data_IF_470418227239
#
_entry.id   IF_470418227239
#
_cell.length_a   1.000
_cell.length_b   1.000
_cell.length_c   1.000
_cell.angle_alpha   90.00
_cell.angle_beta   90.00
_cell.angle_gamma   90.00
#
_symmetry.space_group_name_H-M   'P 1'
#
loop_
_entity.id
_entity.type
_entity.pdbx_description
1 polymer ?
#
# COMPACT_ATOMS: atom_id res chain seq x y z
N UNK A 1 -2.80 -9.54 8.86
CA UNK A 1 -3.75 -8.86 9.28
C UNK A 1 -4.79 -8.88 7.62
N UNK A 2 -5.91 -9.14 8.40
CA UNK A 2 -7.07 -9.46 7.13
C UNK A 2 -8.47 -8.59 8.01
N UNK A 3 -9.29 -7.60 7.31
CA UNK A 3 -10.31 -6.81 7.81
C UNK A 3 -11.53 -6.77 6.92
N UNK A 4 -12.32 -7.42 6.69
CA UNK A 4 -13.41 -7.69 6.49
C UNK A 4 -14.19 -6.50 6.33
N UNK A 5 -14.93 -6.10 5.20
CA UNK A 5 -15.56 -4.56 6.04
C UNK A 5 -14.29 -3.30 6.05
N UNK A 6 -13.35 -3.83 5.99
CA UNK A 6 -12.39 -2.95 6.70
C UNK A 6 -12.10 -2.10 5.30
N UNK A 7 -11.01 -0.75 6.08
CA UNK A 7 -10.30 0.28 4.74
C UNK A 7 -8.72 0.11 4.85
N UNK A 8 -8.38 0.62 4.41
CA UNK A 8 -6.75 0.93 3.74
C UNK A 8 -6.70 2.94 4.01
N UNK A 9 -6.06 2.66 5.05
CA UNK A 9 -5.60 4.01 5.39
C UNK A 9 -3.96 4.43 4.94
N UNK A 10 -3.27 5.63 4.97
CA UNK A 10 -2.42 6.25 5.07
C UNK A 10 -2.32 6.06 6.63
N UNK A 11 -0.72 6.00 6.96
CA UNK A 11 -0.37 6.45 8.08
C UNK A 11 1.18 7.12 7.68
N UNK A 12 1.16 8.10 8.09
CA UNK A 12 1.99 9.41 7.87
C UNK A 12 3.28 9.63 9.03
N UNK A 13 4.53 9.09 8.82
CA UNK A 13 5.85 9.36 9.78
C UNK A 13 6.78 10.37 9.33
N UNK A 14 7.60 10.43 10.11
CA UNK A 14 8.53 11.79 9.77
C UNK A 14 9.08 11.43 8.52
N UNK A 15 10.19 12.43 7.88
CA UNK A 15 10.12 12.82 6.27
C UNK A 15 9.63 12.52 5.67
N UNK A 16 8.42 12.48 5.92
CA UNK A 16 7.47 12.07 4.51
C UNK A 16 7.09 11.06 4.24
N UNK A 17 7.30 10.19 5.13
CA UNK A 17 7.50 9.10 4.56
C UNK A 17 5.91 8.43 4.69
N UNK A 18 4.84 7.92 4.26
CA UNK A 18 3.49 7.64 3.74
C UNK A 18 3.59 6.02 3.77
N UNK A 19 2.94 5.37 4.51
CA UNK A 19 2.95 3.86 4.41
C UNK A 19 1.68 3.69 4.58
N UNK A 20 1.49 2.53 4.35
CA UNK A 20 -0.49 2.19 4.16
C UNK A 20 -0.59 1.09 5.65
N UNK A 21 -1.93 0.75 6.27
CA UNK A 21 -1.89 -0.49 6.86
C UNK A 21 -3.97 0.00 6.58
N UNK A 22 -4.01 -1.17 7.40
CA UNK A 22 -5.68 -1.48 7.27
C UNK A 22 -6.80 -1.76 8.49
N UNK A 23 -7.59 -0.74 8.43
CA UNK A 23 -8.95 -0.95 9.68
C UNK A 23 -10.35 -1.38 9.54
N UNK A 24 -10.53 -1.95 10.49
CA UNK A 24 -12.50 -2.35 10.46
C UNK A 24 -12.72 -1.33 11.57
N UNK A 25 -13.36 -0.20 11.13
CA UNK A 25 -14.31 0.13 12.35
C UNK A 25 -15.65 -1.08 12.60
N UNK A 26 -16.16 -0.33 13.97
CA UNK A 26 -17.45 -1.02 14.34
C UNK A 26 -18.78 -0.86 13.73
N UNK A 27 -19.07 0.20 13.55
CA UNK A 27 -19.92 1.11 13.06
C UNK A 27 -20.27 1.32 11.86
N UNK A 28 -19.12 1.37 10.70
CA UNK A 28 -18.70 1.53 9.27
C UNK A 28 -17.86 0.67 8.96
N UNK A 29 -18.60 -0.12 7.70
CA UNK A 29 -18.24 -0.63 6.66
C UNK A 29 -18.27 -0.79 5.29
N UNK A 30 -16.57 -1.15 4.69
CA UNK A 30 -16.27 -1.06 3.26
C UNK A 30 -17.58 -2.02 2.36
N UNK A 31 -17.55 -1.85 0.99
CA UNK A 31 -17.45 -3.15 0.35
C UNK A 31 -16.38 -4.21 0.21
N UNK A 32 -15.59 -4.31 0.75
CA UNK A 32 -14.30 -4.31 0.38
C UNK A 32 -13.61 -5.75 1.43
N UNK A 33 -12.82 -6.41 1.57
CA UNK A 33 -11.93 -6.95 2.40
C UNK A 33 -10.47 -6.44 1.97
N UNK A 34 -9.85 -6.03 3.07
CA UNK A 34 -8.27 -5.75 2.93
C UNK A 34 -6.97 -6.59 3.47
N UNK A 35 -6.26 -6.80 2.95
CA UNK A 35 -5.64 -7.77 3.53
C UNK A 35 -3.98 -7.18 3.31
N UNK A 36 -3.36 -7.65 3.98
CA UNK A 36 -1.70 -7.10 4.15
C UNK A 36 -0.61 -8.22 3.32
N UNK A 37 -0.48 -8.39 2.01
CA UNK A 37 0.30 -9.66 1.48
C UNK A 37 2.12 -9.20 1.71
N UNK A 38 2.46 -9.88 3.13
CA UNK A 38 4.08 -9.61 3.29
C UNK A 38 5.12 -10.21 2.81
N UNK A 39 6.69 -10.13 2.48
CA UNK A 39 7.34 -10.62 2.15
C UNK A 39 8.53 -10.58 3.17
N UNK A 40 8.87 -11.52 4.16
CA UNK A 40 9.72 -11.47 5.35
C UNK A 40 11.02 -11.86 4.61
N UNK A 41 11.84 -10.83 5.04
CA UNK A 41 13.30 -10.40 4.80
C UNK A 41 14.65 -11.02 5.85
N UNK A 42 15.01 -12.13 5.88
CA UNK A 42 16.40 -12.27 6.97
C UNK A 42 17.41 -11.91 6.21
N UNK A 43 18.26 -10.91 6.92
CA UNK A 43 19.41 -10.23 6.63
C UNK A 43 20.42 -11.04 7.16
N UNK A 44 21.68 -11.36 6.04
CA UNK A 44 22.94 -12.24 6.49
C UNK A 44 24.20 -10.86 7.22
N UNK A 45 25.03 -11.30 8.00
CA UNK A 45 26.59 -10.34 7.42
C UNK A 45 27.09 -10.63 6.20
N UNK A 46 27.52 -8.78 5.77
CA UNK A 46 27.65 -7.93 7.21
C UNK A 46 26.78 -6.90 7.44
N UNK A 47 25.38 -7.02 7.06
CA UNK A 47 24.35 -6.13 6.74
C UNK A 47 23.30 -6.26 8.44
N UNK A 48 23.36 -4.85 8.61
CA UNK A 48 22.98 -5.54 9.98
C UNK A 48 21.28 -4.18 10.00
N UNK A 49 21.28 -3.41 9.47
CA UNK A 49 20.39 -1.89 9.53
C UNK A 49 19.11 -2.24 8.79
N UNK A 50 18.53 -3.21 9.16
CA UNK A 50 16.82 -3.53 8.39
C UNK A 50 16.08 -2.83 8.57
N UNK A 51 15.55 -1.81 9.45
CA UNK A 51 14.78 -0.79 9.52
C UNK A 51 15.37 0.62 8.62
N UNK A 52 16.74 0.94 8.58
CA UNK A 52 17.02 2.12 7.46
C UNK A 52 17.05 1.09 6.21
N UNK A 53 17.07 -0.22 5.49
CA UNK A 53 16.57 -0.61 4.45
C UNK A 53 14.80 -0.57 4.26
N UNK A 54 13.96 -0.86 5.16
CA UNK A 54 12.59 -0.97 4.62
C UNK A 54 12.06 0.53 4.71
N UNK A 55 12.66 1.43 5.83
CA UNK A 55 12.44 3.18 5.47
C UNK A 55 13.05 3.10 3.62
N UNK A 56 14.22 2.89 3.03
CA UNK A 56 14.57 3.44 2.31
C UNK A 56 13.41 2.86 0.90
N UNK A 57 13.07 1.76 1.04
CA UNK A 57 11.94 0.78 0.19
C UNK A 57 10.61 1.95 0.48
N UNK A 58 10.36 2.05 1.09
CA UNK A 58 9.35 3.34 1.63
C UNK A 58 9.77 4.51 0.81
N UNK A 59 10.56 5.51 1.27
CA UNK A 59 10.96 6.66 0.89
C UNK A 59 10.89 6.39 -1.01
N UNK A 60 11.81 5.27 -1.49
CA UNK A 60 11.55 5.07 -2.92
C UNK A 60 10.12 4.76 -3.75
N UNK A 61 9.15 3.86 -2.68
CA UNK A 61 8.00 3.64 -3.37
C UNK A 61 7.04 5.11 -3.19
N UNK A 62 7.28 6.34 -2.37
CA UNK A 62 6.56 7.61 -2.31
C UNK A 62 7.31 7.98 -3.29
N UNK A 63 8.31 8.58 -3.31
CA UNK A 63 8.87 8.98 -4.69
C UNK A 63 8.66 8.45 -6.12
N UNK A 64 8.09 7.77 -6.23
CA UNK A 64 7.63 6.67 -7.22
C UNK A 64 6.22 7.28 -7.67
N UNK A 65 5.09 7.70 -6.42
CA UNK A 65 3.98 7.91 -5.94
C UNK A 65 3.70 9.25 -5.58
N UNK A 66 4.82 10.34 -6.13
CA UNK A 66 5.03 11.51 -6.04
C UNK A 66 4.44 12.16 -4.75
N UNK A 67 5.33 11.64 -3.56
CA UNK A 67 4.27 11.60 -2.24
C UNK A 67 3.15 11.01 -1.81
N UNK A 68 2.38 10.66 -2.84
CA UNK A 68 1.07 9.19 -2.95
C UNK A 68 1.39 8.21 -2.73
N UNK A 69 0.56 7.07 -1.87
CA UNK A 69 0.39 5.90 -1.94
C UNK A 69 0.01 5.87 -3.31
N UNK A 70 1.17 4.92 -3.99
CA UNK A 70 0.40 3.81 -4.94
C UNK A 70 -0.22 2.96 -5.25
N UNK A 71 -0.95 3.32 -6.01
CA UNK A 71 -2.52 2.42 -6.01
C UNK A 71 -2.51 1.28 -7.50
N UNK A 72 -2.62 0.37 -7.65
CA UNK A 72 -2.36 -0.02 -9.01
C UNK A 72 -3.63 -1.20 -8.77
N UNK A 73 -3.88 -1.66 -10.15
CA UNK A 73 -4.91 -3.14 -10.47
C UNK A 73 -4.18 -3.93 -10.59
N UNK A 74 -4.48 -5.34 -9.51
CA UNK A 74 -3.58 -6.13 -9.73
C UNK A 74 -3.24 -6.94 -10.79
N UNK A 75 -4.35 -6.94 -11.57
CA UNK A 75 -3.95 -7.54 -13.60
C UNK A 75 -2.61 -6.47 -13.87
N UNK A 76 -2.73 -5.12 -13.50
CA UNK A 76 -1.50 -4.21 -14.52
C UNK A 76 -0.32 -4.63 -13.75
N UNK A 77 -0.13 -5.28 -12.48
CA UNK A 77 1.42 -5.03 -11.56
C UNK A 77 1.47 -6.70 -12.70
N UNK A 78 0.79 -7.80 -12.77
CA UNK A 78 1.21 -9.29 -13.36
C UNK A 78 1.66 -8.81 -14.76
N UNK A 79 1.14 -7.66 -15.49
CA UNK A 79 0.94 -7.53 -17.11
C UNK A 79 2.42 -6.54 -17.18
N UNK A 80 3.02 -6.22 -15.97
CA UNK A 80 4.25 -5.13 -15.93
C UNK A 80 4.00 -3.70 -16.13
N UNK A 81 2.82 -3.21 -16.09
CA UNK A 81 2.18 -2.54 -16.66
C UNK A 81 1.85 -1.45 -15.44
N UNK A 82 1.88 -0.20 -15.63
CA UNK A 82 1.39 0.80 -14.54
C UNK A 82 -0.08 0.74 -14.69
N UNK A 83 -0.97 1.05 -13.91
CA UNK A 83 -2.23 1.34 -13.78
C UNK A 83 -2.26 3.13 -13.92
N UNK A 84 -3.49 3.25 -15.37
CA UNK A 84 -4.02 4.72 -15.42
C UNK A 84 -5.03 4.77 -14.30
N UNK A 85 -4.81 6.32 -14.44
CA UNK A 85 -6.68 6.77 -13.07
C UNK A 85 -7.30 6.36 -14.24
N UNK A 86 -7.67 6.60 -15.74
CA UNK A 86 -9.12 6.23 -16.42
C UNK A 86 -9.28 4.66 -16.36
N UNK A 87 -8.30 3.90 -16.37
CA UNK A 87 -8.56 2.53 -16.03
C UNK A 87 -8.83 2.10 -14.67
N UNK A 88 -8.51 2.92 -13.54
CA UNK A 88 -8.64 2.05 -12.10
C UNK A 88 -10.34 2.71 -11.78
N UNK A 89 -10.53 4.51 -12.38
CA UNK A 89 -11.74 4.43 -12.71
C UNK A 89 -12.98 3.35 -12.87
N UNK A 90 -12.63 2.75 -14.00
CA UNK A 90 -13.14 1.18 -14.33
C UNK A 90 -13.35 -0.11 -14.22
N UNK A 91 -12.46 -0.28 -12.73
CA UNK A 91 -12.24 -1.33 -12.25
C UNK A 91 -13.67 -1.78 -11.52
N UNK A 92 -14.35 -2.69 -11.04
CA UNK A 92 -14.83 -3.36 -10.24
C UNK A 92 -14.65 -3.10 -9.29
N UNK A 93 -13.75 -3.25 -8.71
CA UNK A 93 -13.21 -3.23 -7.53
C UNK A 93 -13.13 -1.56 -7.04
N UNK A 94 -13.51 -0.82 -6.37
CA UNK A 94 -13.29 0.61 -6.27
C UNK A 94 -12.28 0.39 -4.81
N UNK A 95 -10.94 1.25 -4.43
CA UNK A 95 -10.23 1.27 -3.89
C UNK A 95 -11.04 1.84 -2.44
N UNK A 96 -10.82 1.64 -0.97
CA UNK A 96 -11.56 2.90 0.34
C UNK A 96 -10.19 3.89 0.43
N UNK A 97 -9.34 3.60 -0.20
CA UNK A 97 -8.42 5.23 -0.34
C UNK A 97 -8.79 6.05 -0.72
N UNK A 98 -9.03 7.37 -0.09
CA UNK A 98 -9.79 8.65 -0.84
C UNK A 98 -8.82 8.94 -1.93
N UNK A 99 -7.99 9.19 -1.65
CA UNK A 99 -6.46 9.73 -2.89
C UNK A 99 -6.35 8.66 -3.76
N UNK A 100 -6.69 7.41 -4.03
CA UNK A 100 -6.45 6.74 -4.59
C UNK A 100 -6.37 7.27 -6.26
#
# INVERSE_FOLDING_TARGET
CQNPGGFVSQENYDNDLAVVNGHSYKEKKSKNTNLAILCSHNFSVPFNQPIKYAQKVGELTNMLGDGHILVQRFGDILDGKRTWQKELALSNVKPTLPDA
#
